data_IF_119105857210
#
_entry.id   IF_119105857210
#
_cell.length_a   1.000
_cell.length_b   1.000
_cell.length_c   1.000
_cell.angle_alpha   90.00
_cell.angle_beta   90.00
_cell.angle_gamma   90.00
#
_symmetry.space_group_name_H-M   'P 1'
#
loop_
_entity.id
_entity.type
_entity.pdbx_description
1 polymer ?
#
# COMPACT_ATOMS: atom_id res chain seq x y z
N UNK A 1 7.67 6.78 17.70
CA UNK A 1 7.45 6.04 16.49
C UNK A 1 7.17 4.31 17.44
N UNK A 2 5.70 4.10 17.15
CA UNK A 2 5.73 2.78 17.84
C UNK A 2 4.93 2.08 16.99
N UNK A 3 5.33 0.74 16.87
CA UNK A 3 4.73 -0.42 15.92
C UNK A 3 4.96 -1.53 16.67
N UNK A 4 3.50 -2.13 16.96
CA UNK A 4 3.04 -3.64 17.50
C UNK A 4 3.27 -4.70 16.29
N UNK A 5 4.21 -5.52 16.56
CA UNK A 5 4.20 -6.48 15.65
C UNK A 5 2.64 -7.59 15.65
N UNK A 6 2.33 -8.32 14.93
CA UNK A 6 1.58 -9.79 15.10
C UNK A 6 2.15 -10.31 16.06
N UNK A 7 1.95 -11.15 16.95
CA UNK A 7 2.31 -12.19 17.69
C UNK A 7 2.26 -13.16 17.37
N UNK A 8 1.62 -13.51 16.34
CA UNK A 8 2.12 -14.78 15.07
C UNK A 8 1.86 -14.90 13.92
N UNK A 9 3.38 -15.75 13.44
CA UNK A 9 3.71 -15.48 12.01
C UNK A 9 3.52 -16.96 11.86
N UNK A 10 2.03 -17.12 11.17
CA UNK A 10 1.50 -17.92 10.14
C UNK A 10 2.66 -17.44 8.61
N UNK A 11 3.28 -18.38 8.66
CA UNK A 11 4.33 -18.55 7.44
C UNK A 11 3.20 -19.16 6.22
N UNK A 12 2.60 -17.69 5.55
CA UNK A 12 1.80 -18.58 4.60
C UNK A 12 2.55 -16.95 3.24
N UNK A 13 2.89 -18.09 2.14
CA UNK A 13 3.71 -17.75 0.87
C UNK A 13 3.00 -17.03 0.01
N UNK A 14 3.83 -16.27 -0.57
CA UNK A 14 3.28 -15.37 -1.61
C UNK A 14 2.54 -15.69 -2.66
N UNK A 15 2.15 -16.94 -2.76
CA UNK A 15 1.55 -17.79 -3.82
C UNK A 15 0.02 -17.86 -3.03
N UNK A 16 -0.39 -17.28 -1.78
CA UNK A 16 -1.51 -17.64 -1.37
C UNK A 16 -2.12 -16.26 -1.33
N UNK A 17 -1.57 -14.85 -2.16
CA UNK A 17 -1.64 -13.55 -2.35
C UNK A 17 -2.46 -13.40 -3.91
N UNK A 18 -2.38 -14.79 -4.52
CA UNK A 18 -2.54 -14.78 -6.31
C UNK A 18 -3.76 -14.90 -6.74
N UNK A 19 -4.62 -15.15 -7.06
CA UNK A 19 -5.35 -15.95 -7.91
C UNK A 19 -5.32 -17.32 -7.68
N UNK A 20 -6.00 -18.01 -7.36
CA UNK A 20 -5.60 -19.69 -7.42
C UNK A 20 -4.96 -20.14 -8.45
N UNK A 21 -3.78 -20.21 -8.47
CA UNK A 21 -3.51 -20.98 -9.89
C UNK A 21 -3.02 -19.76 -10.73
N UNK A 22 -2.70 -18.72 -10.72
CA UNK A 22 -2.08 -17.56 -11.34
C UNK A 22 -0.91 -16.99 -10.78
N UNK A 23 0.00 -16.05 -11.01
CA UNK A 23 1.05 -15.60 -10.77
C UNK A 23 0.72 -13.92 -10.73
N UNK A 24 -1.18 -13.31 -10.67
CA UNK A 24 -1.38 -12.41 -11.07
C UNK A 24 -2.29 -12.04 -9.59
N UNK A 25 -2.52 -10.68 -9.51
CA UNK A 25 -2.62 -10.11 -8.08
C UNK A 25 -4.15 -10.48 -8.73
N UNK A 26 -4.98 -10.63 -7.46
CA UNK A 26 -6.58 -9.81 -7.06
C UNK A 26 -6.44 -8.45 -7.43
N UNK A 27 -6.60 -8.03 -8.02
CA UNK A 27 -7.03 -6.34 -9.09
C UNK A 27 -8.18 -6.06 -8.20
N UNK A 28 -9.27 -6.72 -8.80
CA UNK A 28 -10.53 -6.05 -7.69
C UNK A 28 -10.50 -5.60 -6.39
N UNK A 29 -9.71 -6.82 -5.36
CA UNK A 29 -9.58 -6.70 -3.89
C UNK A 29 -8.68 -5.06 -3.93
N UNK A 30 -7.29 -4.94 -4.70
CA UNK A 30 -6.67 -4.44 -4.33
C UNK A 30 -7.16 -3.13 -4.87
N UNK A 31 -7.74 -2.59 -5.71
CA UNK A 31 -8.93 -1.46 -6.09
C UNK A 31 -9.65 -1.01 -5.32
N UNK A 32 -10.45 -1.97 -4.55
CA UNK A 32 -11.44 -1.84 -3.79
C UNK A 32 -10.89 -1.18 -2.53
N UNK A 33 -9.83 -2.32 -1.75
CA UNK A 33 -8.95 -1.08 -0.76
C UNK A 33 -8.63 -0.45 -0.65
N UNK A 34 -7.88 -0.18 -1.67
CA UNK A 34 -6.58 1.07 -2.18
C UNK A 34 -7.46 2.22 -2.04
N UNK A 35 -9.02 2.48 -2.51
CA UNK A 35 -9.59 3.31 -2.39
C UNK A 35 -10.09 3.69 -1.38
N UNK A 36 -10.91 2.27 -0.57
CA UNK A 36 -10.80 2.71 0.96
C UNK A 36 -10.37 3.14 1.91
N UNK A 37 -8.79 3.17 1.96
CA UNK A 37 -7.72 3.16 2.92
C UNK A 37 -7.45 4.79 2.18
N UNK A 38 -7.57 4.97 1.34
CA UNK A 38 -7.14 6.88 0.53
C UNK A 38 -8.23 7.50 0.74
N UNK A 39 -9.33 7.01 1.18
CA UNK A 39 -10.49 8.00 1.61
C UNK A 39 -10.32 7.92 2.98
N UNK A 40 -10.37 6.75 3.69
CA UNK A 40 -10.00 7.14 5.44
C UNK A 40 -8.76 7.75 5.58
N UNK A 41 -8.17 7.88 4.76
CA UNK A 41 -6.29 8.62 4.89
C UNK A 41 -6.94 10.74 4.73
N UNK A 42 -8.03 10.92 3.74
CA UNK A 42 -8.59 11.71 3.53
C UNK A 42 -9.22 12.49 4.57
N UNK A 43 -10.04 11.83 5.20
CA UNK A 43 -11.01 11.98 6.51
C UNK A 43 -10.57 11.63 7.68
N UNK A 44 -9.10 10.91 7.79
CA UNK A 44 -8.02 11.78 8.99
C UNK A 44 -7.58 13.03 9.05
N UNK A 45 -7.17 12.85 7.85
CA UNK A 45 -6.51 14.38 7.36
C UNK A 45 -7.10 15.86 7.46
N UNK A 46 -8.50 15.89 6.93
CA UNK A 46 -9.38 16.82 7.50
C UNK A 46 -9.74 17.02 8.80
N UNK A 47 -9.64 16.01 9.59
CA UNK A 47 -10.23 16.03 11.13
C UNK A 47 -8.89 16.81 11.69
N UNK A 48 -8.32 17.99 11.45
CA UNK A 48 -7.27 18.57 12.15
C UNK A 48 -7.12 18.64 13.73
N UNK A 49 -7.77 18.30 14.26
CA UNK A 49 -8.41 18.74 15.79
C UNK A 49 -7.90 18.10 16.66
N UNK A 50 -7.49 16.64 16.63
CA UNK A 50 -7.49 15.85 17.40
C UNK A 50 -6.32 14.16 16.65
N UNK A 51 -5.19 15.08 16.60
CA UNK A 51 -3.84 14.25 15.54
C UNK A 51 -3.57 12.66 16.09
N UNK A 52 -3.74 12.69 17.51
CA UNK A 52 -2.91 11.49 18.21
C UNK A 52 -4.38 9.92 18.28
N UNK A 53 -5.21 10.18 18.97
CA UNK A 53 -6.41 9.63 18.83
C UNK A 53 -6.74 8.78 17.54
N UNK A 54 -7.06 10.04 16.40
CA UNK A 54 -7.83 9.51 14.98
C UNK A 54 -6.41 8.79 14.06
N UNK A 55 -5.12 8.96 14.72
CA UNK A 55 -4.02 8.26 13.86
C UNK A 55 -3.99 6.82 14.92
N UNK A 56 -4.28 6.88 16.06
CA UNK A 56 -4.03 5.22 16.53
C UNK A 56 -5.66 4.50 16.12
N UNK A 57 -6.57 5.33 15.87
CA UNK A 57 -7.56 4.26 15.76
C UNK A 57 -7.41 3.43 14.20
N UNK A 58 -6.90 4.70 13.36
CA UNK A 58 -6.69 4.75 11.91
C UNK A 58 -6.18 3.02 11.68
N UNK A 59 -4.57 2.83 12.51
CA UNK A 59 -3.94 1.89 12.61
C UNK A 59 -4.79 0.52 13.08
N UNK A 60 -5.48 0.77 14.32
CA UNK A 60 -6.06 -0.40 14.99
C UNK A 60 -7.03 -0.75 13.49
N UNK A 61 -7.95 -0.45 13.16
CA UNK A 61 -8.57 -0.49 12.20
C UNK A 61 -8.14 -1.42 11.14
N UNK A 62 -7.04 -0.57 10.62
CA UNK A 62 -6.01 -1.64 9.52
C UNK A 62 -5.38 -2.63 10.05
N UNK A 63 -4.70 -3.21 11.03
CA UNK A 63 -4.50 -4.48 11.69
C UNK A 63 -5.58 -5.11 12.37
N UNK A 64 -6.82 -5.00 12.48
CA UNK A 64 -8.33 -5.68 12.57
C UNK A 64 -9.11 -6.44 11.56
N UNK A 65 -8.07 -5.75 10.18
CA UNK A 65 -8.56 -6.47 9.10
C UNK A 65 -9.00 -7.39 8.93
N UNK A 66 -9.95 -8.34 8.09
CA UNK A 66 -9.97 -10.09 8.11
C UNK A 66 -9.08 -9.96 7.46
N UNK A 67 -7.62 -9.86 6.85
CA UNK A 67 -6.84 -9.74 5.71
C UNK A 67 -5.66 -10.76 6.09
N UNK A 68 -4.79 -11.56 5.37
CA UNK A 68 -3.67 -12.14 5.82
C UNK A 68 -2.51 -10.62 6.31
N UNK A 69 -1.79 -11.11 7.61
CA UNK A 69 -0.99 -9.85 8.24
C UNK A 69 -0.02 -9.08 7.09
N UNK A 70 0.20 -9.88 6.13
CA UNK A 70 1.27 -9.34 4.86
C UNK A 70 0.54 -8.24 4.37
N UNK A 71 -0.75 -8.43 4.17
CA UNK A 71 -1.04 -7.24 3.39
C UNK A 71 -1.65 -5.62 4.27
N UNK A 72 -2.02 -6.47 5.49
CA UNK A 72 -1.67 -4.96 6.36
C UNK A 72 -0.81 -4.47 6.38
N UNK A 73 0.31 -4.86 6.58
CA UNK A 73 2.16 -4.65 6.40
C UNK A 73 2.35 -3.85 5.31
N UNK A 74 1.85 -4.69 3.96
CA UNK A 74 2.02 -3.48 2.97
C UNK A 74 1.30 -2.77 2.79
N UNK A 75 0.14 -2.55 3.54
CA UNK A 75 -0.83 -1.41 3.34
C UNK A 75 -0.18 -0.01 3.85
N UNK A 76 0.29 -0.49 5.50
CA UNK A 76 0.98 0.19 6.20
C UNK A 76 2.46 0.62 5.27
N UNK A 77 3.22 0.18 4.48
CA UNK A 77 3.99 0.78 3.77
C UNK A 77 3.67 1.85 2.21
N UNK A 78 2.53 1.11 1.93
CA UNK A 78 1.70 1.86 0.72
C UNK A 78 1.41 3.50 1.71
N UNK A 79 0.96 3.98 2.52
CA UNK A 79 0.43 4.56 3.32
C UNK A 79 1.24 5.55 3.81
N UNK A 80 2.49 4.86 4.52
CA UNK A 80 3.60 5.91 4.41
C UNK A 80 4.81 5.96 4.05
N UNK A 81 4.17 5.80 2.95
CA UNK A 81 5.42 5.42 1.31
C UNK A 81 6.59 5.18 1.98
N UNK A 82 6.33 4.12 2.41
CA UNK A 82 7.41 3.41 2.56
C UNK A 82 8.27 2.06 1.44
N UNK A 83 7.55 2.00 0.85
CA UNK A 83 7.84 1.41 -0.60
C UNK A 83 8.78 2.17 -1.42
N UNK A 84 9.78 1.35 -2.29
CA UNK A 84 10.77 1.77 -2.74
C UNK A 84 10.68 2.07 -4.27
N UNK A 85 9.49 2.54 -4.66
CA UNK A 85 9.15 3.26 -5.97
C UNK A 85 10.39 4.25 -6.06
N UNK A 86 10.12 4.38 -7.24
CA UNK A 86 11.56 5.50 -8.25
C UNK A 86 11.04 6.87 -7.37
N UNK A 87 9.86 7.08 -7.44
CA UNK A 87 9.42 8.67 -7.01
C UNK A 87 9.54 8.80 -5.71
N UNK A 88 9.38 7.79 -4.58
CA UNK A 88 10.11 8.24 -3.10
C UNK A 88 11.10 8.45 -2.81
N UNK A 89 12.02 7.18 -3.72
CA UNK A 89 14.31 7.03 -4.19
C UNK A 89 14.13 9.12 -4.44
N UNK A 90 13.39 9.23 -5.45
CA UNK A 90 13.70 10.58 -5.94
C UNK A 90 13.45 11.53 -5.24
N UNK A 91 12.28 11.74 -4.48
CA UNK A 91 12.00 12.49 -3.48
C UNK A 91 12.66 12.83 -1.98
N UNK A 92 13.24 11.79 -2.28
CA UNK A 92 14.41 11.80 -0.92
C UNK A 92 15.85 12.57 -1.21
N UNK A 93 15.88 12.88 -2.55
CA UNK A 93 17.29 13.53 -3.06
C UNK A 93 18.39 12.92 -3.78
N UNK A 94 17.98 11.49 -3.98
CA UNK A 94 18.56 10.16 -4.40
C UNK A 94 18.75 10.71 -5.91
N UNK A 95 19.78 10.61 -6.98
CA UNK A 95 19.35 10.97 -8.40
C UNK A 95 19.39 9.79 -9.41
N UNK A 96 18.03 9.76 -9.52
CA UNK A 96 17.43 8.93 -10.27
C UNK A 96 16.18 9.06 -11.19
N UNK A 97 16.57 8.37 -12.29
CA UNK A 97 15.01 8.78 -13.05
C UNK A 97 13.99 7.75 -12.61
N UNK A 98 12.84 9.22 -11.70
CA UNK A 98 11.88 9.18 -11.67
C UNK A 98 10.79 8.06 -12.42
N UNK A 99 10.98 8.30 -13.61
CA UNK A 99 9.59 6.91 -14.29
C UNK A 99 9.74 6.17 -14.23
N UNK A 100 8.79 5.40 -14.00
CA UNK A 100 8.01 4.06 -13.96
C UNK A 100 8.93 2.66 -14.85
N UNK A 101 9.86 1.88 -14.40
CA UNK A 101 10.57 1.24 -14.86
C UNK A 101 9.71 0.43 -15.87
N UNK A 102 8.53 0.26 -16.25
CA UNK A 102 7.62 -0.39 -16.25
C UNK A 102 6.79 -0.15 -17.80
N UNK A 103 6.17 1.24 -17.69
CA UNK A 103 5.29 2.03 -18.61
C UNK A 103 6.60 2.99 -19.17
N UNK A 104 7.88 3.67 -18.78
CA UNK A 104 8.96 4.26 -19.00
C UNK A 104 7.40 6.28 -19.14
N UNK A 105 6.58 5.49 -18.94
CA UNK A 105 5.32 6.96 -19.52
C UNK A 105 5.59 8.24 -18.06
N UNK A 106 5.03 7.44 -17.12
CA UNK A 106 4.72 8.29 -16.10
C UNK A 106 5.25 8.40 -14.54
N UNK A 107 5.67 9.13 -13.99
CA UNK A 107 6.74 8.53 -12.50
C UNK A 107 6.00 8.20 -11.66
N UNK A 108 6.84 7.12 -11.36
CA UNK A 108 6.45 5.93 -10.25
C UNK A 108 5.83 6.15 -9.29
N UNK A 109 4.99 6.09 -8.92
CA UNK A 109 3.97 6.08 -7.67
C UNK A 109 3.95 5.20 -7.13
N UNK A 110 3.40 4.49 -5.48
CA UNK A 110 2.45 3.95 -5.40
C UNK A 110 1.03 3.41 -6.14
N UNK A 111 0.41 4.29 -6.39
CA UNK A 111 -0.86 4.45 -6.96
C UNK A 111 0.21 3.63 -8.19
N UNK A 112 0.58 4.50 -9.31
CA UNK A 112 0.97 3.96 -10.41
C UNK A 112 1.35 2.67 -10.86
N UNK A 113 2.75 2.28 -9.81
CA UNK A 113 3.08 0.68 -9.61
C UNK A 113 1.77 -0.22 -9.37
N UNK A 114 0.85 0.38 -8.31
CA UNK A 114 -0.23 -1.30 -8.03
C UNK A 114 -1.41 -0.78 -8.81
N UNK A 115 -1.73 0.58 -9.30
CA UNK A 115 -3.01 0.11 -10.43
C UNK A 115 -3.24 1.47 -11.44
N UNK A 116 -2.46 1.85 -11.48
CA UNK A 116 -2.94 3.17 -12.68
C UNK A 116 -1.78 2.67 -13.99
N UNK A 117 -0.61 1.71 -13.43
CA UNK A 117 0.33 1.61 -14.63
C UNK A 117 -0.91 0.45 -15.55
N UNK A 118 -0.23 0.97 -16.68
CA UNK A 118 -1.25 -0.09 -17.94
C UNK A 118 -0.65 -1.73 -17.76
N UNK A 119 0.46 -2.17 -17.29
CA UNK A 119 0.86 -2.98 -17.40
C UNK A 119 0.15 -3.85 -15.51
N UNK A 120 -0.44 -2.95 -14.60
CA UNK A 120 -0.48 -3.45 -13.43
C UNK A 120 -2.10 -3.94 -13.73
N UNK A 121 -2.80 -3.19 -15.01
CA UNK A 121 -4.52 -3.37 -15.41
C UNK A 121 -4.11 -4.91 -16.28
N UNK A 122 -3.04 -5.35 -16.18
CA UNK A 122 -3.46 -6.53 -17.18
C UNK A 122 -3.04 -7.68 -16.45
N UNK A 123 -3.02 -7.73 -15.31
CA UNK A 123 -3.01 -8.89 -14.44
C UNK A 123 -4.02 -8.72 -13.23
#
# INVERSE_FOLDING_TARGET
MWSPKPTNPTCEKVKDLMINNSNNWNATWLTSWYKAIIEWKTNADVSLASTSNNQKEFWSKLWNLNVPPKHCHLMWCIINNAIPVKGNIFKKGITCDPLCPRCSTTMETCYHAFLDCEWAKQV
#
